data_IF_612375935021
#
_entry.id   IF_612375935021
#
_cell.length_a   1.000
_cell.length_b   1.000
_cell.length_c   1.000
_cell.angle_alpha   90.00
_cell.angle_beta   90.00
_cell.angle_gamma   90.00
#
_symmetry.space_group_name_H-M   'P 1'
#
loop_
_entity.id
_entity.type
_entity.pdbx_description
1 polymer ?
#
# COMPACT_ATOMS: atom_id res chain seq x y z
N UNK A 1 -16.41 11.73 1.55
CA UNK A 1 -18.14 11.70 2.29
C UNK A 1 -19.16 10.45 2.03
N UNK A 2 -19.29 10.28 0.77
CA UNK A 2 -19.71 9.53 0.06
C UNK A 2 -19.00 7.72 0.07
N UNK A 3 -17.76 7.40 -0.24
CA UNK A 3 -17.17 6.40 -0.29
C UNK A 3 -17.37 5.61 1.34
N UNK A 4 -17.22 6.32 2.42
CA UNK A 4 -17.71 5.96 3.60
C UNK A 4 -19.24 5.38 3.88
N UNK A 5 -20.18 6.37 3.52
CA UNK A 5 -21.50 6.10 3.39
C UNK A 5 -21.65 4.23 2.55
N UNK A 6 -21.31 4.46 1.60
CA UNK A 6 -21.41 3.14 0.40
C UNK A 6 -20.87 2.06 1.70
N UNK A 7 -19.43 2.02 2.56
CA UNK A 7 -19.38 0.89 3.34
C UNK A 7 -20.31 0.50 4.12
N UNK A 8 -20.80 2.09 4.56
CA UNK A 8 -21.61 1.39 5.80
C UNK A 8 -23.02 0.65 5.29
N UNK A 9 -23.69 1.27 4.11
CA UNK A 9 -24.25 0.77 3.45
C UNK A 9 -23.99 -0.72 2.86
N UNK A 10 -23.07 -0.87 2.31
CA UNK A 10 -22.85 -2.42 2.33
C UNK A 10 -22.34 -3.19 3.17
N UNK A 11 -22.19 -2.94 4.52
CA UNK A 11 -22.30 -3.43 5.98
C UNK A 11 -23.96 -3.88 6.08
N UNK A 12 -24.47 -2.53 5.80
CA UNK A 12 -26.22 -3.08 6.36
C UNK A 12 -27.16 -4.48 5.51
N UNK A 13 -26.39 -4.37 4.00
CA UNK A 13 -26.68 -5.08 3.45
C UNK A 13 -25.94 -6.22 3.56
N UNK A 14 -25.36 -6.78 4.03
CA UNK A 14 -24.86 -8.26 4.24
C UNK A 14 -25.17 -8.58 5.98
N UNK A 15 -26.04 -7.56 6.35
CA UNK A 15 -26.87 -7.86 8.27
C UNK A 15 -25.39 -7.48 9.05
N UNK A 16 -24.50 -6.81 8.88
CA UNK A 16 -23.71 -6.11 10.25
C UNK A 16 -24.04 -4.44 10.69
N UNK A 17 -23.68 -4.63 11.35
CA UNK A 17 -23.82 -3.21 12.18
C UNK A 17 -22.41 -2.50 11.98
N UNK A 18 -22.13 -1.28 10.81
CA UNK A 18 -20.75 -1.11 11.15
C UNK A 18 -20.87 0.52 12.22
N UNK A 19 -19.62 -0.27 13.13
CA UNK A 19 -19.76 0.28 14.11
C UNK A 19 -18.80 1.58 14.26
N UNK A 20 -17.58 1.63 13.56
CA UNK A 20 -16.64 2.30 12.97
C UNK A 20 -16.05 2.17 11.53
N UNK A 21 -15.67 3.29 11.07
CA UNK A 21 -14.51 2.92 9.37
C UNK A 21 -13.24 3.40 9.95
N UNK A 22 -12.44 3.09 9.88
CA UNK A 22 -11.17 3.37 10.41
C UNK A 22 -10.38 3.20 9.36
N UNK A 23 -9.00 4.23 9.00
CA UNK A 23 -8.17 4.01 7.69
C UNK A 23 -7.26 2.92 8.07
N UNK A 24 -6.40 2.55 6.85
CA UNK A 24 -5.69 1.30 7.05
C UNK A 24 -4.45 1.51 8.02
N UNK A 25 -3.59 1.94 7.52
CA UNK A 25 -2.20 2.79 8.31
C UNK A 25 -2.42 3.59 10.04
N UNK A 26 -3.57 4.05 9.73
CA UNK A 26 -3.94 4.67 11.51
C UNK A 26 -4.13 2.92 12.24
N UNK A 27 -5.36 1.74 11.67
CA UNK A 27 -5.07 0.85 12.53
C UNK A 27 -4.07 0.21 12.75
N UNK A 28 -2.99 0.31 11.46
CA UNK A 28 -1.73 -0.99 11.37
C UNK A 28 -0.78 -0.36 12.95
N UNK A 29 -0.81 1.23 12.69
CA UNK A 29 -0.06 1.80 13.26
C UNK A 29 -0.33 1.59 14.72
N UNK A 30 -2.08 1.78 15.26
CA UNK A 30 -2.39 1.57 16.55
C UNK A 30 -1.95 -0.58 16.93
N UNK A 31 -2.21 -1.23 15.99
CA UNK A 31 -1.44 -2.29 16.34
C UNK A 31 -0.43 -2.29 16.80
N UNK A 32 0.78 -1.69 16.22
CA UNK A 32 1.86 -1.96 16.12
C UNK A 32 2.31 -0.98 17.70
N UNK A 33 1.60 0.10 18.05
CA UNK A 33 1.91 0.79 18.98
C UNK A 33 2.20 -0.33 20.39
N UNK A 34 0.54 -0.82 20.17
CA UNK A 34 -0.17 -1.87 20.97
C UNK A 34 0.70 -3.22 21.24
N UNK A 35 1.17 -3.76 20.77
CA UNK A 35 2.14 -5.31 20.52
C UNK A 35 3.48 -4.67 21.06
N UNK A 36 3.85 -3.73 20.78
CA UNK A 36 5.39 -2.88 21.57
C UNK A 36 5.42 -2.34 22.64
N UNK A 37 4.33 -2.22 23.02
CA UNK A 37 4.10 -1.77 24.75
C UNK A 37 5.47 -0.47 24.55
N UNK A 38 4.99 0.81 23.55
CA UNK A 38 5.72 1.84 23.69
C UNK A 38 5.91 2.62 25.13
N UNK A 39 6.19 2.48 26.18
CA UNK A 39 6.75 3.65 27.23
C UNK A 39 7.10 4.76 26.81
N UNK A 40 7.76 5.55 25.52
CA UNK A 40 7.80 6.67 25.46
C UNK A 40 7.44 7.81 24.34
N UNK A 41 7.43 8.66 24.33
CA UNK A 41 7.12 9.47 23.09
C UNK A 41 7.78 9.05 21.64
N UNK A 42 7.07 8.67 20.32
CA UNK A 42 7.53 7.70 19.70
C UNK A 42 6.44 8.51 18.31
N UNK A 43 7.24 9.06 17.28
CA UNK A 43 6.98 9.32 15.88
C UNK A 43 7.56 8.31 15.03
N UNK A 44 6.14 7.60 14.90
CA UNK A 44 6.19 6.24 13.93
C UNK A 44 5.42 7.39 12.54
N UNK A 45 5.84 6.32 11.48
CA UNK A 45 5.39 6.44 9.57
C UNK A 45 5.10 5.34 9.22
N UNK A 46 3.19 5.23 8.80
CA UNK A 46 2.92 4.34 8.24
C UNK A 46 3.05 4.60 6.91
N UNK A 47 3.87 3.74 5.89
CA UNK A 47 4.07 3.48 4.61
C UNK A 47 2.93 2.30 4.04
N UNK A 48 1.90 3.00 3.72
CA UNK A 48 1.11 2.20 2.72
C UNK A 48 1.03 2.14 1.69
N UNK A 49 1.22 1.00 1.08
CA UNK A 49 1.42 0.50 -0.30
C UNK A 49 0.41 -0.27 -0.86
N UNK A 50 -0.73 0.13 -1.21
CA UNK A 50 -1.94 -0.46 -1.82
C UNK A 50 -1.62 -1.14 -3.42
N UNK A 51 -2.83 -1.92 -3.86
CA UNK A 51 -3.28 -1.77 -5.06
C UNK A 51 -3.04 -0.79 -6.17
N UNK A 52 -4.14 0.71 -5.70
CA UNK A 52 -4.28 2.02 -6.58
C UNK A 52 -4.01 3.15 -5.73
N UNK A 53 -2.87 2.67 -4.69
CA UNK A 53 -3.25 4.13 -4.01
C UNK A 53 -1.90 4.22 -3.03
N UNK A 54 -1.48 5.16 -2.76
CA UNK A 54 0.07 5.42 -1.46
C UNK A 54 -0.49 6.13 -0.63
N UNK A 55 -0.72 6.01 0.71
CA UNK A 55 -1.31 6.34 1.70
C UNK A 55 0.17 6.63 2.58
N UNK A 56 0.58 7.65 3.60
CA UNK A 56 1.63 7.72 4.31
C UNK A 56 1.02 8.44 5.42
N UNK A 57 0.74 8.05 6.73
CA UNK A 57 0.03 9.07 7.81
C UNK A 57 1.66 8.64 8.86
N UNK A 58 1.78 10.22 9.23
CA UNK A 58 2.22 10.02 10.40
C UNK A 58 1.65 10.06 11.84
N UNK A 59 1.89 9.70 13.13
CA UNK A 59 1.67 9.17 14.18
C UNK A 59 2.86 9.70 15.00
N UNK A 60 2.01 9.91 16.17
CA UNK A 60 2.01 10.33 17.44
C UNK A 60 2.08 9.43 18.71
N UNK A 61 2.93 8.31 19.15
CA UNK A 61 2.18 7.65 20.13
C UNK A 61 2.90 7.71 21.11
N UNK A 62 2.00 7.83 22.58
CA UNK A 62 2.90 8.17 23.56
C UNK A 62 1.76 7.61 24.93
N UNK A 63 2.05 6.06 25.20
CA UNK A 63 1.28 5.28 26.39
C UNK A 63 -0.06 4.57 25.09
N UNK A 64 -0.80 5.24 25.88
CA UNK A 64 -1.96 4.97 25.42
C UNK A 64 -2.61 5.80 24.61
N UNK A 65 -2.20 7.29 24.32
CA UNK A 65 -2.59 8.13 23.23
C UNK A 65 -1.85 8.33 21.39
N UNK A 66 -2.67 7.74 20.25
CA UNK A 66 -2.42 7.33 19.37
C UNK A 66 -3.06 8.45 18.37
N UNK A 67 -2.18 9.86 18.00
CA UNK A 67 -2.70 10.68 17.48
C UNK A 67 -2.01 10.79 16.17
N UNK A 68 -2.89 10.50 15.22
CA UNK A 68 -2.51 11.03 13.53
C UNK A 68 -1.92 12.70 13.78
N UNK A 69 -0.60 12.58 13.33
CA UNK A 69 -0.40 14.07 12.91
C UNK A 69 -0.53 14.98 11.55
N UNK A 70 -0.75 14.03 10.51
CA UNK A 70 -0.90 13.90 9.15
C UNK A 70 -0.78 13.16 8.48
N UNK A 71 -1.94 13.29 7.30
CA UNK A 71 -2.16 12.14 6.40
C UNK A 71 -1.77 12.60 4.90
N UNK A 72 -1.07 12.11 3.92
CA UNK A 72 -1.07 12.37 3.11
C UNK A 72 -0.85 11.14 1.98
N UNK A 73 -1.76 11.28 0.86
CA UNK A 73 -1.77 9.97 -0.03
C UNK A 73 -1.78 10.55 -1.59
N UNK A 74 -1.80 9.31 -2.69
CA UNK A 74 -1.42 9.59 -4.13
C UNK A 74 -2.47 8.44 -4.91
N UNK A 75 -3.23 9.09 -5.34
CA UNK A 75 -4.25 8.25 -6.55
C UNK A 75 -3.85 7.13 -7.57
N UNK A 76 -3.05 7.50 -7.74
CA UNK A 76 -2.65 6.60 -8.88
C UNK A 76 -1.03 6.46 -9.31
N UNK A 77 -1.28 5.70 -8.16
CA UNK A 77 0.63 4.89 -7.75
C UNK A 77 0.18 3.82 -6.48
N UNK A 78 0.40 2.78 -7.07
CA UNK A 78 0.10 1.42 -6.17
C UNK A 78 0.63 0.20 -7.66
N UNK A 79 0.24 -0.40 -6.83
CA UNK A 79 0.44 -2.34 -7.35
C UNK A 79 0.17 -2.14 -9.31
N UNK A 80 -1.04 -1.53 -9.21
CA UNK A 80 -1.82 -2.11 -10.38
C UNK A 80 -0.75 -1.02 -11.56
N UNK A 81 -0.22 -0.08 -10.93
CA UNK A 81 0.50 1.20 -12.05
C UNK A 81 1.35 0.16 -12.25
N UNK A 82 2.55 -0.32 -11.61
CA UNK A 82 3.68 -1.16 -12.17
C UNK A 82 3.13 -2.32 -12.89
N UNK A 83 1.77 -3.04 -12.54
CA UNK A 83 1.46 -4.03 -13.86
C UNK A 83 1.01 -3.48 -15.29
N UNK A 84 0.36 -2.44 -15.07
CA UNK A 84 0.37 -1.56 -16.38
C UNK A 84 1.75 -1.65 -17.19
N UNK A 85 2.61 -0.72 -16.78
CA UNK A 85 4.00 -0.62 -17.09
C UNK A 85 4.30 -2.15 -17.75
N UNK A 86 4.41 -3.24 -16.95
CA UNK A 86 4.62 -4.65 -17.07
C UNK A 86 3.89 -4.91 -18.72
N UNK A 87 2.73 -4.64 -18.61
CA UNK A 87 1.83 -4.98 -19.61
C UNK A 87 2.12 -4.09 -20.79
N UNK A 88 2.19 -3.00 -20.83
CA UNK A 88 2.27 -2.08 -22.23
C UNK A 88 4.03 -2.17 -22.65
N UNK A 89 5.15 -3.06 -21.64
CA UNK A 89 6.06 -3.23 -22.11
C UNK A 89 5.59 -4.65 -22.92
N UNK A 90 5.12 -5.84 -22.29
CA UNK A 90 4.94 -6.84 -23.39
C UNK A 90 3.95 -6.91 -24.44
N UNK A 91 2.99 -6.18 -24.41
CA UNK A 91 2.16 -5.46 -25.44
C UNK A 91 2.96 -4.74 -27.03
N UNK A 92 4.13 -4.23 -26.41
CA UNK A 92 5.20 -3.74 -27.69
C UNK A 92 5.64 -4.59 -27.81
N UNK A 93 6.41 -5.71 -27.12
CA UNK A 93 7.41 -6.80 -27.50
C UNK A 93 6.56 -7.87 -28.19
N UNK A 94 4.90 -8.25 -27.95
CA UNK A 94 4.75 -9.32 -28.69
C UNK A 94 3.68 -8.38 -30.20
N UNK A 95 4.18 -7.08 -30.18
CA UNK A 95 3.74 -6.64 -31.54
C UNK A 95 4.66 -6.67 -32.55
N UNK A 96 5.95 -6.14 -31.75
CA UNK A 96 7.36 -6.30 -31.99
C UNK A 96 7.76 -7.90 -32.66
N UNK A 97 7.34 -8.58 -32.30
CA UNK A 97 7.78 -10.32 -32.31
C UNK A 97 7.05 -10.99 -33.68
N UNK A 98 5.48 -10.77 -33.38
CA UNK A 98 4.82 -10.93 -34.11
C UNK A 98 3.59 -10.48 -35.20
N UNK A 99 4.60 -8.86 -34.82
CA UNK A 99 3.84 -7.69 -35.74
C UNK A 99 2.18 -7.81 -35.80
N UNK A 100 1.37 -8.28 -34.47
CA UNK A 100 0.23 -8.44 -34.51
C UNK A 100 -0.29 -7.88 -32.94
N UNK A 101 -1.37 -6.60 -32.88
CA UNK A 101 -1.57 -5.73 -31.91
C UNK A 101 -2.53 -6.55 -31.02
N UNK A 102 -2.11 -6.76 -29.81
CA UNK A 102 -2.97 -7.22 -28.46
C UNK A 102 -3.92 -6.37 -28.10
N UNK A 103 -3.83 -5.06 -28.64
CA UNK A 103 -4.85 -4.01 -28.22
C UNK A 103 -6.52 -4.08 -28.75
N UNK A 104 -6.09 -5.00 -29.90
CA UNK A 104 -7.87 -5.89 -30.06
C UNK A 104 -7.98 -6.89 -29.31
N UNK A 105 -7.89 -7.75 -28.59
CA UNK A 105 -8.29 -8.56 -27.82
C UNK A 105 -8.20 -8.18 -26.33
N UNK A 106 -9.74 -8.11 -25.95
CA UNK A 106 -9.89 -7.52 -24.74
C UNK A 106 -9.22 -8.66 -23.91
N UNK A 107 -9.91 -10.20 -24.69
CA UNK A 107 -9.61 -11.25 -23.46
C UNK A 107 -7.92 -11.75 -23.37
N UNK A 108 -7.22 -10.95 -24.58
CA UNK A 108 -5.63 -11.50 -24.28
C UNK A 108 -4.89 -10.61 -23.19
N UNK A 109 -5.42 -9.31 -23.63
CA UNK A 109 -5.33 -8.28 -22.64
C UNK A 109 -5.31 -8.60 -21.44
N UNK A 110 -6.36 -9.04 -20.64
CA UNK A 110 -6.80 -9.58 -19.48
C UNK A 110 -5.93 -10.98 -18.75
N UNK A 111 -5.93 -11.94 -19.90
CA UNK A 111 -4.80 -13.03 -19.37
C UNK A 111 -3.39 -12.30 -19.18
N UNK A 112 -3.12 -11.24 -20.14
CA UNK A 112 -1.38 -10.70 -19.87
C UNK A 112 -1.66 -10.45 -18.45
N UNK A 113 -2.40 -9.11 -18.30
CA UNK A 113 -2.45 -8.41 -17.01
C UNK A 113 -2.36 -9.28 -15.79
N UNK A 114 -3.55 -10.47 -15.91
CA UNK A 114 -3.32 -11.61 -14.65
C UNK A 114 -1.94 -11.87 -14.04
N UNK A 115 -1.21 -12.65 -15.64
CA UNK A 115 0.05 -13.15 -15.87
C UNK A 115 1.24 -11.80 -15.24
N UNK A 116 0.81 -10.67 -15.53
CA UNK A 116 1.94 -9.72 -15.16
C UNK A 116 1.81 -9.55 -13.68
N UNK A 117 0.70 -9.45 -12.95
CA UNK A 117 0.18 -9.78 -11.44
C UNK A 117 0.96 -10.63 -10.94
N UNK A 118 0.60 -11.71 -11.31
CA UNK A 118 1.45 -12.98 -10.64
C UNK A 118 2.70 -12.74 -10.87
N UNK A 119 3.33 -12.57 -11.84
CA UNK A 119 5.26 -12.66 -11.81
C UNK A 119 5.52 -11.09 -11.40
N UNK A 120 5.10 -10.15 -10.97
CA UNK A 120 5.36 -8.70 -9.92
C UNK A 120 5.24 -9.84 -8.49
N UNK A 121 4.08 -10.54 -8.14
CA UNK A 121 4.41 -11.00 -6.91
C UNK A 121 5.80 -11.86 -6.47
N UNK A 122 5.85 -12.84 -8.07
CA UNK A 122 6.96 -13.53 -7.62
C UNK A 122 8.51 -12.80 -7.58
N UNK A 123 8.59 -11.93 -8.27
CA UNK A 123 9.44 -11.04 -8.44
C UNK A 123 9.88 -10.48 -7.10
N UNK A 124 8.44 -10.30 -6.35
CA UNK A 124 9.41 -9.88 -4.57
C UNK A 124 10.17 -11.00 -4.31
N UNK A 125 10.01 -12.06 -4.14
CA UNK A 125 10.71 -13.36 -3.42
C UNK A 125 12.13 -13.77 -4.65
N UNK A 126 11.35 -13.48 -5.99
CA UNK A 126 12.23 -13.87 -6.96
C UNK A 126 13.19 -13.19 -7.45
N UNK A 127 14.51 -13.97 -8.58
CA UNK A 127 15.19 -12.56 -9.54
C UNK A 127 14.38 -12.45 -10.61
N UNK A 128 13.71 -13.89 -11.04
CA UNK A 128 13.13 -13.76 -12.47
C UNK A 128 11.37 -14.80 -12.44
N UNK A 129 10.84 -14.54 -13.15
CA UNK A 129 9.44 -14.76 -12.80
C UNK A 129 9.05 -15.55 -14.27
N UNK A 130 8.98 -16.48 -14.49
CA UNK A 130 7.96 -17.28 -16.17
C UNK A 130 6.34 -16.12 -16.45
N UNK A 131 6.05 -15.79 -17.48
CA UNK A 131 4.83 -15.63 -18.15
C UNK A 131 4.35 -16.66 -19.25
N UNK A 132 3.62 -17.42 -19.09
CA UNK A 132 3.25 -18.66 -19.64
C UNK A 132 1.97 -18.33 -20.12
N UNK A 133 1.37 -17.74 -21.61
CA UNK A 133 -0.40 -18.13 -21.85
C UNK A 133 -0.45 -18.94 -22.86
N UNK A 134 -0.91 -19.67 -22.93
CA UNK A 134 -1.50 -20.58 -24.34
C UNK A 134 -2.72 -19.73 -24.77
N UNK A 135 -2.23 -19.36 -26.34
CA UNK A 135 -3.28 -19.27 -27.14
C UNK A 135 -3.21 -17.59 -26.86
N UNK A 136 -2.89 -16.63 -26.77
CA UNK A 136 -2.84 -15.25 -26.31
C UNK A 136 -3.68 -14.20 -27.10
N UNK A 137 -3.11 -14.71 -28.17
CA UNK A 137 -3.97 -13.89 -29.70
C UNK A 137 -3.55 -14.69 -30.91
N UNK A 138 -4.81 -14.72 -31.65
CA UNK A 138 -4.76 -15.86 -32.93
C UNK A 138 -4.17 -16.91 -32.99
N UNK A 139 -4.50 -17.62 -31.48
CA UNK A 139 -3.91 -19.35 -31.35
C UNK A 139 -2.04 -18.88 -31.60
N UNK A 140 -1.66 -17.77 -31.50
CA UNK A 140 0.02 -17.35 -30.76
C UNK A 140 0.05 -17.69 -28.78
N UNK A 141 1.09 -18.93 -28.78
CA UNK A 141 1.17 -18.86 -27.69
C UNK A 141 2.37 -17.72 -27.34
N UNK A 142 1.94 -17.38 -25.83
CA UNK A 142 3.21 -16.68 -25.24
C UNK A 142 3.93 -17.10 -24.07
N UNK A 143 5.37 -17.30 -24.26
CA UNK A 143 6.36 -17.26 -23.49
C UNK A 143 7.61 -16.80 -22.98
N UNK A 144 7.59 -15.70 -22.29
CA UNK A 144 8.55 -14.95 -21.58
C UNK A 144 8.84 -14.88 -20.39
N UNK A 145 10.45 -15.00 -20.10
CA UNK A 145 10.60 -14.51 -18.97
C UNK A 145 11.00 -13.55 -18.63
N UNK A 146 10.62 -12.70 -17.44
CA UNK A 146 11.31 -11.24 -16.91
C UNK A 146 11.94 -11.27 -14.95
N UNK A 147 13.29 -10.52 -15.71
CA UNK A 147 13.89 -10.67 -14.51
C UNK A 147 13.77 -9.31 -13.60
N UNK A 148 13.59 -9.70 -12.46
CA UNK A 148 13.33 -8.54 -11.43
C UNK A 148 14.30 -7.11 -11.56
N UNK A 149 15.15 -6.89 -12.19
CA UNK A 149 15.85 -5.99 -12.86
C UNK A 149 15.47 -5.27 -13.62
N UNK A 150 14.45 -5.98 -14.55
CA UNK A 150 13.90 -5.31 -15.89
C UNK A 150 12.99 -4.67 -15.36
N UNK A 151 11.91 -5.67 -14.38
CA UNK A 151 10.65 -4.96 -13.26
C UNK A 151 11.22 -3.77 -12.88
N UNK A 152 12.01 -4.02 -12.29
CA UNK A 152 12.34 -2.54 -11.62
C UNK A 152 12.45 -1.32 -12.59
N UNK A 153 13.20 -1.25 -13.34
CA UNK A 153 13.68 -0.39 -14.39
C UNK A 153 12.29 0.12 -15.07
N UNK A 154 11.19 -0.63 -15.22
CA UNK A 154 10.09 -0.12 -15.89
C UNK A 154 9.22 0.92 -15.33
N UNK A 155 9.38 0.37 -13.66
CA UNK A 155 8.80 1.02 -12.84
C UNK A 155 9.65 2.14 -11.71
N UNK A 156 10.75 2.42 -12.29
CA UNK A 156 11.45 3.25 -11.83
C UNK A 156 11.39 4.47 -10.82
N UNK A 157 10.38 5.33 -12.51
CA UNK A 157 9.89 6.57 -12.09
C UNK A 157 9.01 6.24 -10.87
N UNK A 158 7.95 5.34 -11.34
CA UNK A 158 6.79 5.05 -10.05
C UNK A 158 7.33 4.65 -8.64
N UNK A 159 8.26 4.14 -8.60
CA UNK A 159 9.40 3.66 -7.27
C UNK A 159 9.36 4.56 -6.94
N UNK A 160 10.26 6.26 -7.48
CA UNK A 160 11.05 6.81 -7.14
C UNK A 160 9.58 8.18 -6.08
N UNK A 161 8.43 8.09 -7.10
CA UNK A 161 7.41 8.93 -7.10
C UNK A 161 6.89 8.94 -5.49
N UNK A 162 6.97 7.53 -4.90
CA UNK A 162 6.60 6.90 -3.56
C UNK A 162 6.74 8.19 -2.48
N UNK A 163 8.37 8.63 -2.87
CA UNK A 163 8.40 9.75 -1.87
C UNK A 163 7.95 11.32 -1.62
N UNK A 164 7.22 11.22 -2.87
CA UNK A 164 6.35 12.46 -2.63
C UNK A 164 5.68 12.83 -2.00
N UNK A 165 4.55 11.50 -1.53
CA UNK A 165 3.34 11.69 -0.15
C UNK A 165 4.62 11.85 1.01
N UNK A 166 5.65 11.11 1.32
CA UNK A 166 6.69 10.79 2.27
C UNK A 166 6.65 12.39 3.12
N UNK A 167 7.11 12.94 2.38
CA UNK A 167 7.70 14.45 2.37
C UNK A 167 6.57 15.43 2.42
N UNK A 168 5.54 14.87 1.70
CA UNK A 168 4.11 15.85 2.20
C UNK A 168 3.95 15.75 3.72
N UNK A 169 3.75 14.07 3.95
CA UNK A 169 3.15 14.03 5.40
C UNK A 169 4.23 14.67 6.52
N UNK A 170 5.81 14.17 6.25
CA UNK A 170 6.59 15.23 7.37
C UNK A 170 6.60 16.60 7.43
N UNK A 171 6.48 17.67 5.80
CA UNK A 171 5.97 19.04 6.65
C UNK A 171 4.73 19.58 7.15
N UNK A 172 3.67 18.42 6.61
CA UNK A 172 1.96 18.32 7.24
C UNK A 172 2.21 18.24 8.73
N UNK A 173 3.15 16.83 9.29
CA UNK A 173 3.72 16.67 11.05
C UNK A 173 4.21 18.15 10.49
N UNK A 174 5.20 18.79 10.61
CA UNK A 174 6.06 19.62 11.18
C UNK A 174 7.34 18.94 11.86
N UNK A 175 7.30 17.83 11.48
CA UNK A 175 8.93 17.03 11.87
C UNK A 175 9.84 16.85 11.09
N UNK A 176 11.35 16.37 11.24
CA UNK A 176 12.04 16.20 10.32
C UNK A 176 12.02 14.51 9.99
N UNK A 177 12.72 14.64 9.28
CA UNK A 177 13.10 12.88 8.50
C UNK A 177 13.74 12.08 10.23
N UNK A 178 15.12 12.79 10.63
CA UNK A 178 15.27 12.41 11.39
C UNK A 178 14.76 11.73 12.61
N UNK A 179 13.61 12.87 13.27
CA UNK A 179 12.58 12.82 14.20
C UNK A 179 11.53 11.34 13.92
N UNK A 180 11.66 10.61 12.86
CA UNK A 180 10.99 9.70 12.78
C UNK A 180 11.75 8.28 13.35
N UNK A 181 10.88 8.26 14.51
CA UNK A 181 11.70 6.54 15.10
C UNK A 181 11.46 4.93 14.47
N UNK A 182 10.35 5.22 13.82
CA UNK A 182 10.03 3.73 13.23
C UNK A 182 9.30 4.07 11.76
N UNK A 183 9.16 2.78 11.18
CA UNK A 183 8.84 2.82 10.14
C UNK A 183 7.95 2.16 9.79
N UNK A 184 6.54 1.41 9.54
CA UNK A 184 5.57 0.47 9.27
C UNK A 184 5.05 0.64 7.93
N UNK A 185 5.49 -1.01 7.32
CA UNK A 185 5.02 -1.04 6.09
C UNK A 185 3.69 -1.53 6.51
N UNK A 186 2.91 -1.37 5.37
CA UNK A 186 1.15 -1.80 5.62
C UNK A 186 0.97 -1.57 3.35
N UNK A 187 0.21 -2.24 3.32
CA UNK A 187 -0.26 -2.65 2.16
C UNK A 187 0.85 -3.93 1.40
N UNK A 188 0.54 -4.29 0.47
CA UNK A 188 0.88 -5.69 -0.32
C UNK A 188 1.73 -5.30 -1.58
N UNK A 189 2.01 -3.90 -1.65
CA UNK A 189 3.34 -3.65 -2.63
C UNK A 189 4.32 -3.06 -1.92
N UNK A 190 4.52 -3.10 -0.95
CA UNK A 190 5.69 -3.01 0.05
C UNK A 190 6.35 -3.96 0.23
N UNK A 191 6.10 -5.30 -0.01
CA UNK A 191 6.68 -6.72 -0.22
C UNK A 191 8.06 -6.40 -1.58
N UNK A 192 7.62 -5.50 -2.52
CA UNK A 192 8.69 -5.25 -3.81
C UNK A 192 9.95 -4.69 -2.81
N UNK A 193 11.16 -5.50 -2.99
CA UNK A 193 12.27 -5.24 -2.32
C UNK A 193 12.96 -3.96 -2.84
N UNK A 194 12.71 -3.33 -4.33
CA UNK A 194 13.22 -2.20 -5.04
C UNK A 194 12.78 -0.65 -3.85
N UNK A 195 11.13 -0.95 -3.44
CA UNK A 195 10.53 -0.03 -3.09
C UNK A 195 11.22 0.10 -1.34
N UNK A 196 11.41 -1.11 -0.50
CA UNK A 196 11.57 -0.70 0.51
C UNK A 196 13.39 -0.05 0.34
N UNK A 197 13.98 -0.30 -0.76
CA UNK A 197 15.59 0.01 -0.27
C UNK A 197 15.26 1.58 -0.62
N UNK A 198 14.55 2.08 -1.68
CA UNK A 198 13.86 3.10 -1.70
C UNK A 198 13.88 4.23 -0.36
N UNK A 199 12.67 3.18 0.32
CA UNK A 199 12.38 3.81 1.32
C UNK A 199 13.40 4.11 2.72
N UNK A 200 14.37 3.00 2.84
CA UNK A 200 15.26 2.99 3.40
C UNK A 200 16.38 4.04 3.36
N UNK A 201 16.60 4.18 1.80
CA UNK A 201 17.90 5.12 1.40
C UNK A 201 17.39 6.44 1.90
N UNK A 202 15.76 6.55 1.68
CA UNK A 202 15.30 7.98 1.98
C UNK A 202 15.45 8.12 3.19
N UNK A 203 15.37 7.29 4.29
CA UNK A 203 15.38 7.44 5.79
C UNK A 203 17.19 7.05 6.03
N UNK A 204 17.83 7.13 5.38
CA UNK A 204 19.16 7.25 6.11
C UNK A 204 19.87 5.84 6.33
N UNK A 205 19.36 5.08 5.61
CA UNK A 205 19.09 3.46 6.01
C UNK A 205 18.95 2.94 7.19
N UNK A 206 17.74 3.74 7.69
CA UNK A 206 17.42 3.07 8.90
C UNK A 206 16.08 2.23 8.69
N UNK A 207 16.30 0.83 9.84
CA UNK A 207 15.41 -0.35 9.26
C UNK A 207 14.34 -0.44 9.48
N UNK A 208 13.64 -0.89 8.45
CA UNK A 208 11.87 -1.34 8.28
C UNK A 208 11.63 -1.89 9.37
N UNK A 209 10.50 -1.61 10.13
CA UNK A 209 9.57 -2.28 10.80
C UNK A 209 9.06 -3.63 10.11
N UNK A 210 9.42 -4.72 10.67
CA UNK A 210 8.65 -5.71 9.99
C UNK A 210 7.92 -6.95 10.81
N UNK A 211 7.89 -6.81 12.22
CA UNK A 211 7.24 -7.05 13.22
C UNK A 211 5.84 -7.94 13.43
N UNK A 212 5.47 -7.34 12.40
CA UNK A 212 3.95 -7.50 12.26
C UNK A 212 3.67 -8.05 10.80
N UNK A 213 2.39 -8.90 10.39
CA UNK A 213 2.75 -9.61 9.45
C UNK A 213 1.74 -8.82 8.83
N UNK A 214 1.62 -8.22 7.78
CA UNK A 214 1.23 -6.63 7.15
C UNK A 214 -0.48 -7.30 6.70
N UNK A 215 -0.58 -8.51 6.02
CA UNK A 215 -1.92 -9.04 6.01
C UNK A 215 -2.82 -9.37 7.27
N UNK A 216 -2.56 -9.16 8.77
CA UNK A 216 -3.24 -9.41 9.67
C UNK A 216 -3.21 -8.51 10.48
N UNK A 217 -1.96 -7.31 9.96
CA UNK A 217 -2.22 -6.03 11.28
C UNK A 217 -3.37 -4.78 11.16
N UNK A 218 -3.71 -5.19 10.07
CA UNK A 218 -5.02 -4.28 9.98
C UNK A 218 -6.73 -4.71 10.44
N UNK A 219 -6.45 -6.53 10.47
CA UNK A 219 -7.52 -7.17 11.14
C UNK A 219 -7.19 -7.15 12.51
N UNK A 220 -6.32 -7.46 12.89
CA UNK A 220 -5.99 -7.26 14.17
C UNK A 220 -6.34 -5.91 15.35
N UNK A 221 -5.75 -4.50 14.16
CA UNK A 221 -6.02 -3.58 14.77
C UNK A 221 -7.62 -3.46 14.86
N UNK A 222 -8.49 -3.77 14.18
CA UNK A 222 -9.72 -3.31 13.52
C UNK A 222 -10.80 -4.59 15.11
N UNK A 223 -10.23 -5.60 15.21
CA UNK A 223 -10.62 -6.37 16.38
C UNK A 223 -10.18 -5.85 17.74
N UNK A 224 -9.32 -5.36 18.17
CA UNK A 224 -8.64 -4.69 18.86
C UNK A 224 -9.75 -3.80 19.58
N UNK A 225 -9.69 -2.96 18.48
CA UNK A 225 -10.70 -1.42 18.82
C UNK A 225 -11.83 -2.25 18.89
N UNK A 226 -12.15 -3.42 18.93
CA UNK A 226 -13.65 -3.42 18.65
C UNK A 226 -14.41 -4.69 19.61
N UNK A 227 -13.15 -5.47 20.12
CA UNK A 227 -13.26 -6.46 21.29
C UNK A 227 -13.68 -5.58 22.28
N UNK A 228 -14.64 -5.82 23.13
CA UNK A 228 -15.10 -5.71 24.13
C UNK A 228 -14.38 -5.77 25.57
N UNK A 229 -14.08 -4.80 26.12
CA UNK A 229 -13.64 -4.74 28.34
C UNK A 229 -12.14 -5.77 28.07
N UNK A 230 -10.94 -5.78 27.45
CA UNK A 230 -9.71 -5.75 28.34
C UNK A 230 -9.36 -4.87 28.71
N UNK A 231 -8.96 -4.22 30.10
CA UNK A 231 -8.21 -3.70 30.48
C UNK A 231 -7.20 -3.08 29.67
N UNK A 232 -6.62 -3.15 29.05
CA UNK A 232 -5.71 -2.49 28.18
C UNK A 232 -6.47 -1.62 27.21
N UNK A 233 -7.39 -1.82 26.78
CA UNK A 233 -7.97 -1.13 25.55
C UNK A 233 -8.81 -0.13 25.98
N UNK A 234 -9.21 0.05 27.51
CA UNK A 234 -10.02 0.79 27.84
C UNK A 234 -9.78 2.59 27.85
N UNK A 235 -8.52 2.77 27.63
CA UNK A 235 -8.17 4.09 28.15
C UNK A 235 -7.37 4.83 26.16
N UNK A 236 -7.95 3.61 25.83
CA UNK A 236 -7.03 3.86 24.14
C UNK A 236 -7.82 5.12 23.91
N UNK A 237 -7.12 6.23 23.58
CA UNK A 237 -7.35 7.80 22.56
C UNK A 237 -7.18 7.55 21.74
N UNK A 238 -8.00 7.59 20.68
CA UNK A 238 -7.97 7.76 18.64
C UNK A 238 -8.21 9.28 18.44
N UNK A 239 -7.59 9.88 17.83
CA UNK A 239 -7.10 11.13 16.80
C UNK A 239 -6.92 10.97 15.89
N UNK A 240 -7.74 10.68 14.54
CA UNK A 240 -7.83 10.60 13.10
C UNK A 240 -7.43 12.38 13.04
N UNK A 241 -6.84 12.51 11.60
CA UNK A 241 -7.16 13.91 10.85
C UNK A 241 -7.84 13.88 9.73
N UNK A 242 -8.80 14.89 9.37
CA UNK A 242 -9.40 14.49 8.17
C UNK A 242 -8.46 15.28 6.81
N UNK A 243 -8.38 14.66 6.26
CA UNK A 243 -7.00 15.19 5.14
C UNK A 243 -7.99 15.88 3.98
N UNK A 244 -9.20 16.16 4.22
CA UNK A 244 -9.61 17.45 4.03
C UNK A 244 -10.49 18.71 4.56
N UNK A 245 -10.28 19.89 3.83
CA UNK A 245 -10.64 21.29 4.44
C UNK A 245 -12.39 20.80 4.00
N UNK A 246 -13.38 20.69 6.34
CA UNK A 246 -15.12 20.42 5.63
C UNK A 246 -14.73 22.17 5.45
N UNK A 247 -15.42 22.67 4.41
CA UNK A 247 -16.11 24.29 4.14
C UNK A 247 -17.97 23.71 4.44
N UNK A 248 -18.42 24.24 5.23
CA UNK A 248 -19.21 24.90 5.58
C UNK A 248 -20.13 25.64 4.72
N UNK A 249 -20.88 25.51 3.77
CA UNK A 249 -21.37 26.53 3.05
C UNK A 249 -22.71 26.97 4.58
N UNK A 250 -22.79 28.07 5.48
CA UNK A 250 -23.67 28.39 5.80
C UNK A 250 -24.89 29.12 4.74
#
# INVERSE_FOLDING_TARGET
>A
TSKRQAIKDAGAIAGLTVLCIMNESTTTAIAYGLVNKISAERNVLAFDLGGSNVNITVLKIEEDDFKATSIASSTHLGGDDFVNRMVEYFVRDFKRKYNKDLQDSKRGLRQLRNACEFAKLTLSSSCQASIEIDSLHEDIDFYWTITRECCEELNADLFRSTIEPIEKALRDAKIDKASVHEIVLVGGSTRIPKVQQILQDFFNGKQLNRSMELDEAVAYGAAVLTGDKSEEVKDLLLMEVVPHSLASKI
#
